data_IF_403265200432
#
_entry.id   IF_403265200432
#
_cell.length_a   1.000
_cell.length_b   1.000
_cell.length_c   1.000
_cell.angle_alpha   90.00
_cell.angle_beta   90.00
_cell.angle_gamma   90.00
#
_symmetry.space_group_name_H-M   'P 1'
#
loop_
_entity.id
_entity.type
_entity.pdbx_description
1 polymer ?
#
# COMPACT_ATOMS: atom_id res chain seq x y z
N UNK A 1 0.25 6.63 -5.98
CA UNK A 1 0.91 5.74 -5.18
C UNK A 1 1.06 4.57 -5.12
N UNK A 2 1.21 3.95 -3.88
CA UNK A 2 0.84 2.27 -3.95
C UNK A 2 -0.28 2.67 -2.79
N UNK A 3 -1.62 1.83 -3.07
CA UNK A 3 -2.80 1.57 -2.98
C UNK A 3 -3.01 0.57 -2.52
N UNK A 4 -3.64 0.76 -0.54
CA UNK A 4 -4.01 -0.49 -0.27
C UNK A 4 -5.44 -0.72 -0.46
N UNK A 5 -5.68 -1.91 -1.61
CA UNK A 5 -6.65 -2.91 -1.73
C UNK A 5 -6.87 -4.06 -0.64
N UNK A 6 -8.52 -4.02 -0.18
CA UNK A 6 -8.68 -4.91 0.80
C UNK A 6 -9.85 -5.75 0.52
N UNK A 7 -9.55 -6.97 0.98
CA UNK A 7 -11.07 -8.12 1.28
C UNK A 7 -12.24 -7.09 1.35
N UNK A 8 -13.05 -7.53 1.32
CA UNK A 8 -14.34 -7.27 2.04
C UNK A 8 -14.45 -7.73 3.05
N UNK A 9 -15.08 -7.75 4.52
CA UNK A 9 -15.01 -7.99 6.04
C UNK A 9 -15.74 -9.80 5.49
N UNK A 10 -14.97 -10.61 6.28
CA UNK A 10 -16.02 -11.84 6.16
C UNK A 10 -15.86 -12.53 4.58
N UNK A 11 -15.00 -12.19 4.01
CA UNK A 11 -15.01 -12.89 2.46
C UNK A 11 -13.45 -12.66 2.32
N UNK A 12 -13.23 -14.20 2.85
CA UNK A 12 -12.10 -14.70 2.89
C UNK A 12 -12.05 -15.28 1.29
N UNK A 13 -12.79 -15.87 0.34
CA UNK A 13 -12.93 -16.19 -0.94
C UNK A 13 -12.63 -15.27 -2.29
N UNK A 14 -12.20 -13.98 -1.43
CA UNK A 14 -11.57 -13.03 -2.29
C UNK A 14 -10.25 -13.10 -2.63
N UNK A 15 -9.53 -13.70 -1.78
CA UNK A 15 -8.21 -14.06 -1.64
C UNK A 15 -8.15 -15.67 -2.20
N UNK A 16 -8.86 -16.26 -2.75
CA UNK A 16 -8.50 -17.65 -3.49
C UNK A 16 -7.50 -17.86 -4.46
N UNK A 17 -6.89 -16.86 -5.63
CA UNK A 17 -6.08 -17.00 -5.73
C UNK A 17 -4.79 -17.16 -5.13
N UNK A 18 -4.47 -16.44 -3.67
CA UNK A 18 -3.06 -16.08 -3.22
C UNK A 18 -3.21 -17.66 -2.03
N UNK A 19 -4.29 -18.00 -1.87
CA UNK A 19 -4.41 -19.38 -1.14
C UNK A 19 -4.12 -20.52 -2.17
N UNK A 20 -4.56 -20.48 -2.93
CA UNK A 20 -4.03 -21.45 -3.73
C UNK A 20 -2.83 -21.48 -4.38
N UNK A 21 -1.92 -20.48 -4.12
CA UNK A 21 -1.04 -20.49 -4.59
C UNK A 21 -0.13 -20.75 -3.53
N UNK A 22 -0.14 -20.64 -2.10
CA UNK A 22 0.02 -20.87 -0.79
C UNK A 22 -0.18 -22.05 -1.24
N UNK A 23 -0.84 -23.06 -1.23
CA UNK A 23 -1.18 -24.42 -0.96
C UNK A 23 -0.65 -25.19 -1.96
N UNK A 24 -0.11 -24.55 -3.42
CA UNK A 24 1.06 -25.24 -4.66
C UNK A 24 2.27 -24.81 -3.51
N UNK A 25 2.85 -23.69 -2.74
CA UNK A 25 4.07 -23.60 -2.68
C UNK A 25 4.33 -24.31 -1.07
N UNK A 26 3.18 -25.18 -0.71
CA UNK A 26 2.94 -25.54 0.89
C UNK A 26 4.16 -26.82 1.16
N UNK A 27 4.41 -27.68 -0.03
CA UNK A 27 5.32 -28.74 0.24
C UNK A 27 6.83 -28.22 0.36
N UNK A 28 7.38 -27.29 0.11
CA UNK A 28 8.58 -26.62 0.41
C UNK A 28 8.77 -25.97 1.47
N UNK A 29 7.54 -25.24 2.32
CA UNK A 29 7.43 -25.19 3.41
C UNK A 29 7.28 -26.28 4.31
N UNK A 30 6.76 -27.37 4.20
CA UNK A 30 6.78 -28.68 5.10
C UNK A 30 7.35 -29.11 5.19
N UNK A 31 8.78 -29.39 4.25
CA UNK A 31 10.00 -30.11 3.95
C UNK A 31 10.65 -29.40 3.42
N UNK A 32 11.75 -28.53 4.67
CA UNK A 32 12.81 -27.29 4.58
C UNK A 32 13.79 -28.05 4.01
N UNK A 33 14.45 -27.71 3.29
CA UNK A 33 15.97 -27.80 2.77
C UNK A 33 17.05 -27.75 4.22
N UNK A 34 18.00 -28.19 3.42
CA UNK A 34 19.04 -28.27 4.72
C UNK A 34 19.39 -27.37 5.92
N UNK A 35 19.65 -26.14 4.32
CA UNK A 35 20.05 -24.88 5.04
C UNK A 35 19.06 -23.57 4.23
N UNK A 36 19.29 -22.71 4.48
CA UNK A 36 18.85 -21.45 4.25
C UNK A 36 19.15 -21.32 2.35
N UNK A 37 20.40 -21.30 2.25
CA UNK A 37 20.77 -21.26 1.03
C UNK A 37 20.26 -22.55 0.34
N UNK A 38 19.89 -23.58 0.40
CA UNK A 38 19.59 -24.59 -0.27
C UNK A 38 17.77 -24.39 -0.30
N UNK A 39 17.49 -23.86 0.84
CA UNK A 39 15.71 -23.13 0.55
C UNK A 39 15.56 -22.42 -0.15
N UNK A 40 16.32 -21.34 -0.60
CA UNK A 40 16.38 -20.10 -1.83
C UNK A 40 16.80 -20.93 -2.78
N UNK A 41 17.73 -21.81 -3.26
CA UNK A 41 17.53 -22.22 -4.37
C UNK A 41 15.75 -23.43 -4.68
N UNK A 42 15.88 -23.84 -3.49
CA UNK A 42 14.35 -24.45 -4.02
C UNK A 42 13.40 -23.73 -4.28
N UNK A 43 13.11 -22.56 -3.50
CA UNK A 43 12.40 -21.21 -3.80
C UNK A 43 12.74 -20.48 -5.69
N UNK A 44 13.85 -20.29 -6.16
CA UNK A 44 14.22 -20.21 -6.85
C UNK A 44 13.59 -21.17 -8.28
N UNK A 45 14.10 -22.49 -8.14
CA UNK A 45 13.57 -23.84 -8.77
C UNK A 45 11.66 -23.88 -9.05
N UNK A 46 11.51 -23.55 -7.40
CA UNK A 46 9.85 -23.23 -7.20
C UNK A 46 9.55 -22.30 -8.33
N UNK A 47 9.50 -20.77 -8.09
CA UNK A 47 9.48 -19.41 -8.40
C UNK A 47 9.56 -19.66 -10.64
N UNK A 48 10.76 -20.71 -11.09
CA UNK A 48 11.06 -20.41 -12.21
C UNK A 48 9.86 -21.52 -12.99
N UNK A 49 9.73 -22.76 -12.06
CA UNK A 49 9.13 -23.61 -13.01
C UNK A 49 7.52 -23.33 -13.01
N UNK A 50 6.89 -22.74 -11.71
CA UNK A 50 5.37 -21.83 -10.92
C UNK A 50 5.30 -21.10 -12.30
N UNK A 51 6.25 -19.72 -12.74
CA UNK A 51 6.04 -18.66 -13.82
C UNK A 51 6.19 -19.01 -15.34
N UNK A 52 7.11 -19.76 -15.43
CA UNK A 52 7.73 -20.36 -17.02
C UNK A 52 7.05 -21.62 -17.66
N UNK A 53 7.15 -22.32 -16.60
CA UNK A 53 6.66 -24.11 -17.03
C UNK A 53 5.32 -24.36 -16.62
N UNK A 54 5.06 -24.07 -15.65
CA UNK A 54 3.49 -24.45 -15.39
C UNK A 54 2.67 -23.61 -15.92
N UNK A 55 1.58 -24.56 -16.80
CA UNK A 55 0.16 -23.56 -17.62
C UNK A 55 -0.83 -23.33 -16.74
N UNK A 56 -1.62 -22.23 -16.77
CA UNK A 56 -2.48 -21.51 -15.79
C UNK A 56 -3.50 -21.73 -16.56
N UNK A 57 -5.07 -22.57 -16.01
CA UNK A 57 -6.19 -22.51 -16.81
C UNK A 57 -6.73 -20.63 -16.94
N UNK A 58 -6.74 -20.03 -15.56
CA UNK A 58 -6.73 -18.53 -15.76
C UNK A 58 -5.98 -17.54 -17.15
N UNK A 59 -4.82 -18.01 -17.49
CA UNK A 59 -4.47 -17.41 -18.11
C UNK A 59 -4.50 -18.44 -19.98
N UNK A 60 -5.87 -18.92 -20.01
CA UNK A 60 -6.10 -19.90 -21.08
C UNK A 60 -4.51 -20.91 -21.38
N UNK A 61 -4.18 -21.64 -20.73
CA UNK A 61 -3.04 -22.31 -20.55
C UNK A 61 -1.82 -22.15 -20.90
N UNK A 62 -1.63 -20.73 -20.98
CA UNK A 62 -0.34 -20.08 -20.79
C UNK A 62 0.31 -20.27 -19.37
N UNK A 63 1.52 -19.62 -19.16
CA UNK A 63 2.58 -19.73 -18.10
C UNK A 63 2.30 -18.06 -18.03
N UNK A 64 2.59 -17.82 -16.67
CA UNK A 64 2.68 -16.59 -16.22
C UNK A 64 3.58 -15.71 -16.71
N UNK A 65 4.95 -15.72 -17.08
CA UNK A 65 5.84 -15.47 -17.51
C UNK A 65 5.50 -15.19 -19.18
N UNK A 66 4.35 -15.13 -19.94
CA UNK A 66 4.25 -14.86 -21.26
C UNK A 66 3.04 -13.43 -20.88
N UNK A 67 2.49 -13.83 -20.15
CA UNK A 67 1.74 -12.23 -19.78
C UNK A 67 2.40 -11.35 -18.65
N UNK A 68 3.31 -11.18 -17.90
CA UNK A 68 3.43 -10.27 -17.05
C UNK A 68 5.21 -10.23 -17.53
N UNK A 69 5.43 -9.18 -17.35
CA UNK A 69 6.97 -8.80 -17.35
C UNK A 69 7.18 -7.67 -16.18
N UNK A 70 8.37 -8.01 -16.05
CA UNK A 70 8.87 -7.18 -14.89
C UNK A 70 8.60 -5.67 -15.64
N UNK A 71 8.67 -4.46 -14.75
CA UNK A 71 8.11 -2.71 -15.36
C UNK A 71 9.96 -2.45 -15.84
N UNK A 72 9.36 -1.73 -16.76
CA UNK A 72 10.61 -0.83 -17.09
C UNK A 72 10.73 0.23 -17.00
N UNK A 73 9.69 0.65 -16.02
CA UNK A 73 9.62 2.00 -15.12
C UNK A 73 10.85 1.89 -13.69
N UNK A 74 11.79 2.59 -14.23
CA UNK A 74 12.68 2.36 -12.81
C UNK A 74 12.47 2.78 -11.60
N UNK A 75 12.16 2.51 -9.86
CA UNK A 75 12.38 3.14 -9.15
C UNK A 75 13.45 4.55 -8.55
N UNK A 76 12.73 5.53 -8.06
CA UNK A 76 13.04 6.55 -8.22
C UNK A 76 13.94 6.28 -6.76
N UNK A 77 15.51 6.95 -6.70
CA UNK A 77 16.49 6.71 -5.59
C UNK A 77 15.74 7.75 -4.53
N UNK A 78 15.41 8.46 -4.82
CA UNK A 78 14.46 9.63 -3.93
C UNK A 78 13.45 10.05 -4.34
N UNK A 79 12.20 9.74 -3.53
CA UNK A 79 11.02 10.16 -3.40
C UNK A 79 11.05 11.18 -4.22
N UNK A 80 9.86 11.57 -5.15
CA UNK A 80 9.92 13.33 -5.75
C UNK A 80 9.44 14.32 -4.32
N UNK A 81 9.77 15.29 -4.16
CA UNK A 81 9.16 16.20 -3.17
C UNK A 81 7.46 16.33 -3.16
N UNK A 82 6.80 16.80 -2.47
CA UNK A 82 4.83 16.50 -2.39
C UNK A 82 4.80 17.72 -2.99
N UNK A 83 3.98 17.97 -3.94
CA UNK A 83 3.43 18.79 -5.03
C UNK A 83 2.32 19.07 -4.07
N UNK A 84 1.94 20.41 -3.20
CA UNK A 84 1.25 20.87 -2.48
C UNK A 84 0.10 21.88 -2.88
N UNK A 85 -0.50 22.12 -2.72
CA UNK A 85 -1.92 23.45 -3.20
C UNK A 85 -1.06 24.70 -2.23
N UNK A 86 -0.98 25.81 -3.07
CA UNK A 86 -0.53 26.33 -2.60
C UNK A 86 -1.31 27.46 -1.42
N UNK A 87 -2.20 26.90 -1.13
CA UNK A 87 -3.20 27.11 -0.06
C UNK A 87 -3.25 26.46 0.97
N UNK A 88 -2.16 25.25 0.96
CA UNK A 88 -2.07 24.61 2.10
C UNK A 88 -1.35 24.94 2.77
N UNK A 89 -1.78 24.80 4.63
CA UNK A 89 -1.05 24.54 5.35
C UNK A 89 0.28 23.74 5.51
N UNK A 90 1.40 23.88 4.91
CA UNK A 90 2.39 22.80 5.28
C UNK A 90 2.97 22.93 6.31
N UNK A 91 3.27 21.31 6.79
CA UNK A 91 4.03 21.83 8.00
C UNK A 91 4.58 19.95 8.40
N UNK A 92 6.06 20.54 8.92
CA UNK A 92 6.75 19.12 9.16
C UNK A 92 6.58 18.42 10.28
N UNK A 93 6.34 17.18 10.28
CA UNK A 93 6.24 16.15 11.16
C UNK A 93 7.83 15.87 11.74
N UNK A 94 7.94 16.42 13.67
CA UNK A 94 8.52 16.01 14.14
C UNK A 94 9.09 14.85 14.60
N UNK A 95 10.25 14.72 15.20
CA UNK A 95 10.37 13.31 15.37
C UNK A 95 9.76 12.51 16.40
N UNK A 96 8.66 12.86 16.80
CA UNK A 96 8.18 12.47 18.00
C UNK A 96 6.71 12.15 17.44
N UNK A 97 6.52 12.68 15.95
CA UNK A 97 4.97 12.09 15.08
C UNK A 97 4.28 13.64 15.21
N UNK A 98 4.76 14.11 15.67
CA UNK A 98 3.65 15.51 16.06
C UNK A 98 4.15 16.78 14.88
N UNK A 99 2.65 17.47 14.48
CA UNK A 99 3.07 18.59 13.81
C UNK A 99 2.35 19.56 14.61
N UNK A 100 2.71 21.15 15.02
CA UNK A 100 2.82 22.68 15.52
C UNK A 100 1.38 23.00 15.02
N UNK A 101 0.61 23.33 15.20
CA UNK A 101 -0.73 23.57 14.87
C UNK A 101 -1.57 25.07 16.36
N UNK A 102 -1.74 25.90 15.36
CA UNK A 102 -2.60 26.76 16.48
C UNK A 102 -2.36 26.97 17.72
N UNK A 103 -0.97 27.13 18.26
CA UNK A 103 -0.12 27.53 19.26
C UNK A 103 0.09 25.94 20.29
N UNK A 104 -0.11 24.49 19.75
CA UNK A 104 -0.54 22.92 20.13
C UNK A 104 0.17 22.34 18.87
N UNK A 105 0.37 20.89 19.62
CA UNK A 105 0.86 19.78 18.97
C UNK A 105 -0.64 19.21 18.94
N UNK A 106 -0.05 18.49 17.10
CA UNK A 106 -1.24 17.48 17.02
C UNK A 106 -0.59 15.92 16.70
N UNK A 107 -0.56 14.95 17.24
CA UNK A 107 -0.27 13.62 16.98
C UNK A 107 -0.25 13.43 15.42
N UNK A 108 0.13 13.18 14.77
CA UNK A 108 -0.02 12.58 13.08
C UNK A 108 0.36 11.28 13.41
N UNK A 109 1.42 10.78 12.69
CA UNK A 109 2.14 9.19 13.08
C UNK A 109 3.75 9.62 12.95
N UNK A 110 4.40 8.71 14.32
CA UNK A 110 5.97 8.73 14.37
C UNK A 110 6.81 8.37 12.97
N UNK A 111 5.40 7.51 12.00
CA UNK A 111 6.33 6.75 10.69
C UNK A 111 6.38 8.19 9.23
N UNK A 112 5.74 9.00 10.02
CA UNK A 112 6.12 10.41 9.10
C UNK A 112 7.35 11.26 9.65
N UNK A 113 7.94 10.90 10.50
CA UNK A 113 8.83 11.86 11.13
C UNK A 113 9.78 12.31 10.08
N UNK A 114 10.02 13.43 9.86
CA UNK A 114 10.82 14.56 8.55
C UNK A 114 9.90 14.59 7.50
N UNK A 115 9.25 14.05 7.49
CA UNK A 115 8.11 14.51 5.88
C UNK A 115 7.23 15.48 6.07
N UNK A 116 6.89 16.19 5.19
CA UNK A 116 5.53 17.12 5.24
C UNK A 116 4.28 16.87 5.13
N UNK A 117 3.70 17.43 5.63
CA UNK A 117 2.54 17.30 5.28
C UNK A 117 1.47 18.47 5.31
N UNK A 118 0.22 18.20 4.05
CA UNK A 118 -0.68 19.52 3.87
C UNK A 118 -1.83 19.59 4.95
N UNK A 119 -2.36 20.47 5.44
CA UNK A 119 -3.27 20.84 6.13
C UNK A 119 -4.29 22.11 5.18
N UNK A 120 -5.35 21.12 4.62
CA UNK A 120 -5.98 22.15 4.05
C UNK A 120 -7.51 22.04 4.38
N UNK A 121 -8.02 23.83 4.59
CA UNK A 121 -9.05 24.02 4.55
C UNK A 121 -10.68 23.95 3.76
N UNK A 122 -11.31 22.33 4.34
CA UNK A 122 -12.81 22.52 3.97
C UNK A 122 -13.54 23.75 3.80
N UNK A 123 -14.61 23.41 3.03
CA UNK A 123 -15.59 24.35 3.40
C UNK A 123 -16.58 24.70 4.39
N UNK A 124 -16.25 23.39 5.11
CA UNK A 124 -17.09 23.71 6.84
C UNK A 124 -15.99 24.08 7.74
N UNK A 125 -14.59 24.50 7.30
CA UNK A 125 -13.73 25.22 8.46
C UNK A 125 -13.19 23.63 9.11
N UNK A 126 -13.70 22.43 8.56
CA UNK A 126 -12.67 21.42 9.16
C UNK A 126 -11.00 21.55 8.65
N UNK A 127 -9.94 21.37 8.80
CA UNK A 127 -8.54 21.26 8.33
C UNK A 127 -8.41 19.67 8.16
N UNK A 128 -8.51 19.38 7.00
CA UNK A 128 -7.83 18.23 5.89
C UNK A 128 -6.52 17.78 6.17
N UNK A 129 -5.81 16.98 6.83
CA UNK A 129 -4.60 16.93 6.49
C UNK A 129 -3.52 15.17 5.95
N UNK A 130 -3.25 15.72 4.86
CA UNK A 130 -2.72 14.52 3.49
C UNK A 130 -1.04 15.05 3.86
N UNK A 131 -0.81 13.50 3.62
CA UNK A 131 0.72 12.95 3.09
C UNK A 131 0.65 12.61 1.40
N UNK A 132 0.96 13.32 0.41
CA UNK A 132 0.95 13.68 -0.74
C UNK A 132 -0.59 13.45 -0.93
N UNK A 133 -0.81 12.64 -1.81
CA UNK A 133 -2.76 12.13 -2.14
C UNK A 133 -2.86 10.93 -1.11
N UNK A 134 -2.39 10.62 -0.22
CA UNK A 134 -2.90 10.06 1.01
C UNK A 134 -4.09 11.06 2.04
N UNK A 135 -4.85 10.79 2.34
CA UNK A 135 -5.87 11.69 3.43
C UNK A 135 -5.39 10.75 4.79
N UNK A 136 -4.79 11.72 5.58
CA UNK A 136 -4.62 11.19 7.47
C UNK A 136 -5.40 11.19 7.98
N UNK A 137 -6.53 12.43 7.87
CA UNK A 137 -7.71 12.86 8.56
C UNK A 137 -8.33 14.11 8.64
N UNK A 138 -8.88 14.58 9.77
CA UNK A 138 -9.02 16.33 9.98
C UNK A 138 -8.76 16.27 11.16
N UNK A 139 -8.01 17.40 11.29
CA UNK A 139 -7.75 18.27 12.56
C UNK A 139 -8.73 18.65 13.71
N UNK A 140 -9.27 18.17 14.80
CA UNK A 140 -9.75 18.50 15.46
C UNK A 140 -8.94 19.64 16.53
N UNK A 141 -9.37 21.18 16.19
CA UNK A 141 -9.01 22.09 16.57
C UNK A 141 -9.25 22.44 17.71
N UNK A 142 -10.34 21.94 18.43
CA UNK A 142 -10.66 21.98 20.13
C UNK A 142 -9.95 21.27 20.78
N UNK A 143 -9.75 19.75 20.28
CA UNK A 143 -8.91 19.04 21.12
C UNK A 143 -7.56 18.41 20.79
N UNK A 144 -6.75 19.19 19.86
CA UNK A 144 -5.80 19.55 19.24
C UNK A 144 -5.71 17.85 18.85
N UNK A 145 -6.67 17.12 18.10
CA UNK A 145 -6.09 15.92 17.67
C UNK A 145 -6.24 15.62 16.54
N UNK A 146 -5.69 14.65 15.86
CA UNK A 146 -5.65 14.58 14.58
C UNK A 146 -7.50 13.11 14.34
N UNK A 147 -8.25 13.67 13.97
CA UNK A 147 -9.55 12.39 13.95
C UNK A 147 -9.34 11.85 12.72
N UNK A 148 -9.45 10.35 12.43
CA UNK A 148 -9.00 9.61 11.71
C UNK A 148 -10.12 9.46 11.31
N UNK A 149 -11.02 9.65 9.66
CA UNK A 149 -11.99 8.98 8.95
C UNK A 149 -11.62 7.56 8.44
N UNK A 150 -12.07 6.51 9.36
CA UNK A 150 -11.55 5.05 8.83
C UNK A 150 -11.84 5.51 7.11
N UNK A 151 -11.30 5.63 6.42
CA UNK A 151 -11.40 5.24 4.80
C UNK A 151 -12.50 4.51 4.56
N UNK A 152 -13.30 4.90 3.83
CA UNK A 152 -14.25 3.68 2.60
C UNK A 152 -13.38 3.15 1.82
N UNK A 153 -13.43 2.19 1.42
CA UNK A 153 -12.85 1.40 0.72
C UNK A 153 -13.03 2.41 -0.74
N UNK A 154 -11.67 2.47 -0.99
CA UNK A 154 -11.50 3.41 -1.83
C UNK A 154 -11.81 2.56 -3.40
N UNK A 155 -13.04 2.66 -4.33
CA UNK A 155 -13.28 1.91 -5.22
C UNK A 155 -11.92 2.09 -5.91
N UNK A 156 -11.42 0.66 -6.59
CA UNK A 156 -10.43 0.24 -7.18
C UNK A 156 -11.08 1.35 -8.16
N UNK A 157 -9.46 2.41 -9.32
CA UNK A 157 -10.10 2.77 -10.46
C UNK A 157 -9.53 1.57 -11.32
N UNK A 158 -10.50 0.98 -12.24
CA UNK A 158 -10.75 0.05 -12.78
C UNK A 158 -11.48 -1.47 -13.27
N UNK A 159 -12.75 -1.02 -12.10
CA UNK A 159 -13.52 -1.80 -12.12
C UNK A 159 -14.36 -1.28 -13.79
N UNK A 160 -13.26 -1.89 -15.01
CA UNK A 160 -14.64 -1.87 -16.31
C UNK A 160 -15.11 -2.64 -16.21
N UNK A 161 -16.86 -2.34 -16.42
CA UNK A 161 -17.71 -2.49 -17.02
C UNK A 161 -17.56 -3.58 -18.07
N UNK A 162 -17.29 -4.52 -17.72
CA UNK A 162 -17.83 -5.33 -18.87
C UNK A 162 -19.12 -6.06 -18.49
N UNK A 163 -19.76 -6.10 -19.88
CA UNK A 163 -21.32 -6.49 -19.66
C UNK A 163 -21.40 -8.11 -19.99
#
# INVERSE_FOLDING_TARGET
GITLERIAPGKPQQNGRHERFHLTMLPLAKDPEADRTAQGQAFEAFRRSYNEERPHEALAMDTPAQHYRPSQRAMPRTPPEPDYPQEAAVRWVRHNGEIRWNGGFVYVSQSLAGEAVAAIEAEDGQWALTFHDYPLGIIDTRRMKLVRRSAAPTKPLGAAADA
#
